data_IF_406400203271
#
_entry.id   IF_406400203271
#
_cell.length_a   1.000
_cell.length_b   1.000
_cell.length_c   1.000
_cell.angle_alpha   90.00
_cell.angle_beta   90.00
_cell.angle_gamma   90.00
#
_symmetry.space_group_name_H-M   'P 1'
#
loop_
_entity.id
_entity.type
_entity.pdbx_description
1 polymer ?
#
# COMPACT_ATOMS: atom_id res chain seq x y z
N UNK A 1 -10.01 -20.15 -9.20
CA UNK A 1 -8.96 -19.86 -8.29
C UNK A 1 -8.75 -18.23 -7.34
N UNK A 2 -7.99 -18.93 -6.58
CA UNK A 2 -8.51 -18.01 -5.05
C UNK A 2 -8.09 -17.58 -4.75
N UNK A 3 -8.19 -15.68 -4.68
CA UNK A 3 -7.02 -14.86 -4.43
C UNK A 3 -7.55 -14.48 -2.99
N UNK A 4 -6.57 -13.87 -1.60
CA UNK A 4 -7.45 -13.20 -0.70
C UNK A 4 -7.57 -12.05 -1.03
N UNK A 5 -8.31 -11.23 -0.44
CA UNK A 5 -8.85 -9.95 -0.09
C UNK A 5 -7.86 -9.48 1.09
N UNK A 6 -7.18 -8.00 1.12
CA UNK A 6 -6.40 -7.63 2.26
C UNK A 6 -6.61 -6.50 2.29
N UNK A 7 -6.54 -6.21 3.56
CA UNK A 7 -6.15 -4.65 3.52
C UNK A 7 -5.00 -4.45 4.22
N UNK A 8 -3.90 -3.46 3.86
CA UNK A 8 -2.79 -2.61 3.58
C UNK A 8 -2.52 -1.89 4.16
N UNK A 9 -2.23 -1.78 5.72
CA UNK A 9 -2.02 -0.30 5.78
C UNK A 9 -0.40 -0.19 6.09
N UNK A 10 -0.16 1.01 5.33
CA UNK A 10 1.31 1.29 4.75
C UNK A 10 1.51 3.01 5.22
N UNK A 11 2.74 3.24 4.90
CA UNK A 11 3.15 4.61 4.75
C UNK A 11 3.45 5.48 3.73
N UNK A 12 3.19 6.48 2.93
CA UNK A 12 3.37 7.06 1.96
C UNK A 12 4.53 8.15 2.48
N UNK A 13 5.01 8.52 1.39
CA UNK A 13 6.35 9.60 1.64
C UNK A 13 5.40 11.06 1.97
N UNK A 14 6.02 11.82 2.82
CA UNK A 14 5.23 12.81 3.34
C UNK A 14 5.91 13.83 2.55
N UNK A 15 5.40 14.71 1.43
CA UNK A 15 6.00 15.70 0.88
C UNK A 15 5.38 17.19 0.79
N UNK A 16 5.79 17.83 1.81
CA UNK A 16 5.75 19.26 2.46
C UNK A 16 5.16 20.33 1.29
N UNK A 17 4.62 21.32 1.56
CA UNK A 17 4.39 22.47 0.42
C UNK A 17 5.98 23.19 0.27
N UNK A 18 6.44 23.20 -0.91
CA UNK A 18 7.96 24.16 -0.74
C UNK A 18 7.88 25.27 -0.18
N UNK A 19 9.06 25.56 0.35
CA UNK A 19 8.95 26.60 1.10
C UNK A 19 10.48 26.62 1.97
N UNK A 20 11.05 27.60 2.61
CA UNK A 20 11.98 27.68 3.70
C UNK A 20 11.69 27.53 5.02
N UNK A 21 11.88 26.14 5.47
CA UNK A 21 11.51 25.88 7.40
C UNK A 21 12.49 25.67 7.71
N UNK A 22 12.93 25.75 9.17
CA UNK A 22 13.64 25.55 10.17
C UNK A 22 14.26 23.91 10.06
N UNK A 23 14.87 23.54 10.49
CA UNK A 23 15.24 22.67 11.09
C UNK A 23 14.32 21.80 12.36
N UNK A 24 13.75 22.56 13.33
CA UNK A 24 13.04 22.39 14.03
C UNK A 24 11.83 21.79 13.51
N UNK A 25 11.16 22.81 12.34
CA UNK A 25 9.49 21.94 11.79
C UNK A 25 10.16 21.06 10.97
N UNK A 26 11.08 20.95 10.23
CA UNK A 26 10.99 19.91 9.20
C UNK A 26 11.18 18.86 9.93
N UNK A 27 11.97 18.56 11.13
CA UNK A 27 11.92 17.33 11.61
C UNK A 27 10.34 16.45 12.51
N UNK A 28 9.61 17.42 12.54
CA UNK A 28 7.69 17.38 12.82
C UNK A 28 7.10 16.35 11.86
N UNK A 29 7.85 16.80 10.35
CA UNK A 29 7.01 15.82 9.27
C UNK A 29 7.36 14.28 9.70
N UNK A 30 6.10 14.12 9.00
CA UNK A 30 5.70 12.38 8.96
C UNK A 30 5.70 11.78 7.74
N UNK A 31 5.75 10.63 7.61
CA UNK A 31 5.26 9.82 6.77
C UNK A 31 3.63 9.60 6.58
N UNK A 32 2.58 9.98 5.64
CA UNK A 32 1.20 9.64 5.86
C UNK A 32 0.76 8.37 5.81
N UNK A 33 0.00 8.12 6.75
CA UNK A 33 -0.38 6.81 7.10
C UNK A 33 -1.48 6.20 6.25
N UNK A 34 -1.71 5.28 5.47
CA UNK A 34 -2.46 5.09 4.30
C UNK A 34 -3.25 3.65 4.52
N UNK A 35 -4.03 3.29 3.77
CA UNK A 35 -4.85 2.01 3.71
C UNK A 35 -5.39 1.80 2.58
N UNK A 36 -4.97 0.59 2.18
CA UNK A 36 -5.62 0.11 0.73
C UNK A 36 -5.86 -1.42 0.46
N UNK A 37 -7.00 -1.32 0.18
CA UNK A 37 -8.13 -2.58 -0.04
C UNK A 37 -7.83 -3.44 -1.50
N UNK A 38 -7.69 -4.55 -1.30
CA UNK A 38 -7.11 -5.70 -2.80
C UNK A 38 -6.85 -6.83 -2.73
N UNK A 39 -7.05 -7.29 -3.99
CA UNK A 39 -6.24 -8.53 -4.11
C UNK A 39 -4.98 -8.73 -4.51
N UNK A 40 -4.57 -9.91 -3.08
CA UNK A 40 -3.56 -10.22 -3.26
C UNK A 40 -2.84 -10.79 -4.30
N UNK A 41 -2.26 -10.56 -4.95
CA UNK A 41 -1.53 -11.10 -6.52
C UNK A 41 -0.55 -11.36 -6.66
N UNK A 42 0.70 -11.30 -5.89
CA UNK A 42 2.01 -11.62 -5.52
C UNK A 42 2.69 -10.83 -4.44
N UNK A 43 3.21 -11.40 -3.14
CA UNK A 43 4.30 -10.63 -2.56
C UNK A 43 5.68 -11.44 -2.80
N UNK A 44 6.45 -11.22 -1.91
CA UNK A 44 8.41 -11.40 -1.79
C UNK A 44 8.82 -10.78 -0.99
N UNK A 45 10.05 -10.71 -0.50
CA UNK A 45 10.79 -10.21 0.61
C UNK A 45 11.08 -8.51 0.08
N UNK A 46 11.19 -8.42 -0.84
CA UNK A 46 11.07 -7.08 -1.09
C UNK A 46 9.35 -6.43 -1.38
N UNK A 47 8.38 -6.71 -2.00
CA UNK A 47 7.14 -6.21 -2.21
C UNK A 47 6.03 -6.98 -2.34
N UNK A 48 5.39 -6.30 -2.18
CA UNK A 48 3.67 -6.72 -2.47
C UNK A 48 2.73 -6.12 -3.18
N UNK A 49 2.20 -6.79 -4.14
CA UNK A 49 1.03 -6.51 -5.26
C UNK A 49 -0.11 -6.84 -5.07
N UNK A 50 -1.15 -5.47 -5.09
CA UNK A 50 -2.54 -5.93 -4.84
C UNK A 50 -2.99 -5.50 -6.58
N UNK A 51 -4.39 -6.04 -6.38
CA UNK A 51 -5.44 -5.64 -7.96
C UNK A 51 -6.63 -5.17 -7.36
N UNK A 52 -7.04 -4.05 -7.71
CA UNK A 52 -8.77 -3.81 -7.94
C UNK A 52 -9.54 -5.05 -8.27
N UNK A 53 -9.24 -5.61 -9.61
CA UNK A 53 -10.11 -6.35 -10.16
C UNK A 53 -9.41 -7.58 -10.61
N UNK A 54 -9.85 -8.64 -10.93
CA UNK A 54 -9.56 -9.72 -11.31
C UNK A 54 -10.90 -10.48 -12.26
N UNK A 55 -10.34 -10.69 -13.46
CA UNK A 55 -11.06 -10.88 -14.70
C UNK A 55 -11.27 -12.52 -14.38
N UNK A 56 -12.24 -13.18 -14.97
CA UNK A 56 -12.48 -14.91 -14.73
C UNK A 56 -11.13 -15.30 -15.82
N UNK A 57 -10.92 -14.48 -16.41
CA UNK A 57 -9.60 -15.02 -17.83
C UNK A 57 -8.23 -14.38 -16.92
N UNK A 58 -8.45 -14.42 -15.75
CA UNK A 58 -7.30 -13.84 -14.51
C UNK A 58 -5.95 -12.92 -14.96
N UNK A 59 -7.30 -11.77 -15.42
CA UNK A 59 -6.24 -10.52 -15.76
C UNK A 59 -6.85 -9.73 -14.41
N UNK A 60 -5.55 -8.57 -14.32
CA UNK A 60 -5.75 -7.78 -13.10
C UNK A 60 -5.71 -6.39 -13.77
N UNK A 61 -6.27 -5.66 -12.96
CA UNK A 61 -6.85 -3.77 -13.22
C UNK A 61 -6.94 -3.37 -12.13
N UNK A 62 -6.26 -2.27 -12.27
CA UNK A 62 -5.67 -1.49 -10.73
C UNK A 62 -4.89 -1.81 -10.31
N UNK A 63 -3.65 -2.09 -10.44
CA UNK A 63 -2.37 -2.53 -9.67
C UNK A 63 -1.77 -1.67 -8.63
N UNK A 64 -1.45 -1.79 -7.63
CA UNK A 64 -0.79 -1.01 -6.67
C UNK A 64 0.31 -2.06 -5.84
N UNK A 65 1.74 -1.36 -6.43
CA UNK A 65 3.02 -2.25 -6.03
C UNK A 65 3.27 -1.80 -4.81
N UNK A 66 3.72 -2.26 -3.42
CA UNK A 66 4.26 -2.08 -2.68
C UNK A 66 5.55 -2.14 -1.62
N UNK A 67 6.57 -1.44 -2.04
CA UNK A 67 7.72 -2.08 -1.44
C UNK A 67 7.50 -2.57 0.29
N UNK A 68 7.93 -3.33 0.48
CA UNK A 68 8.08 -3.89 1.97
C UNK A 68 8.53 -2.86 3.44
N UNK A 69 9.37 -2.25 2.72
CA UNK A 69 9.27 -1.41 3.55
C UNK A 69 8.82 -0.41 4.27
N UNK A 70 7.72 0.19 3.07
CA UNK A 70 6.46 0.91 3.37
C UNK A 70 4.84 0.11 4.08
N UNK A 71 5.12 -1.02 4.45
CA UNK A 71 4.15 -1.58 4.61
C UNK A 71 4.12 -1.86 6.06
N UNK A 72 2.98 -1.37 6.97
CA UNK A 72 2.62 -1.37 8.48
C UNK A 72 2.46 -2.82 9.08
N UNK A 73 1.49 -3.36 7.85
CA UNK A 73 0.56 -4.37 8.47
C UNK A 73 0.01 -4.85 7.14
N UNK A 74 -0.19 -5.97 7.29
CA UNK A 74 -1.27 -6.77 6.39
C UNK A 74 -2.16 -7.47 6.83
N UNK A 75 -3.34 -7.56 6.67
CA UNK A 75 -4.48 -8.33 7.06
C UNK A 75 -5.58 -8.65 6.07
N UNK A 76 -5.81 -10.25 6.47
CA UNK A 76 -6.25 -10.92 5.02
C UNK A 76 -8.01 -10.33 5.78
N UNK A 77 -8.72 -9.73 4.69
CA UNK A 77 -10.29 -10.06 5.05
C UNK A 77 -11.49 -11.13 4.66
N UNK A 78 -11.94 -11.30 5.49
CA UNK A 78 -12.66 -12.67 5.47
C UNK A 78 -14.06 -11.71 4.70
N UNK A 79 -14.45 -12.43 3.28
CA UNK A 79 -15.94 -12.19 2.80
C UNK A 79 -16.78 -13.28 2.99
N UNK A 80 -17.75 -13.02 2.38
CA UNK A 80 -18.87 -14.30 2.26
C UNK A 80 -19.03 -14.29 0.84
#
# INVERSE_FOLDING_TARGET
MEYNLVLIEWKDICDPHAGWKSLEESAEFNPMPCKSVGWLIFENPEKVIIAQDISGDEETNGLSVFPRGCIKDIKRIKYE
#
